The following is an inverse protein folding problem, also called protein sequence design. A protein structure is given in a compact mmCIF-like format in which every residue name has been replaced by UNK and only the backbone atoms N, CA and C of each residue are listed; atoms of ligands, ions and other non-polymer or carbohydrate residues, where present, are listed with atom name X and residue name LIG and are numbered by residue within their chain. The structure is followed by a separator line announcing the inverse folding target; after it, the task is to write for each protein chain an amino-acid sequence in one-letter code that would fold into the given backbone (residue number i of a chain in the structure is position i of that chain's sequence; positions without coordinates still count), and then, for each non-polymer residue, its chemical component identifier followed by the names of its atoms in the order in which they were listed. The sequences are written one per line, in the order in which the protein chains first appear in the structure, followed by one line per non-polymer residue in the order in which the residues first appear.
data_IF_964524089585
#
_entry.id   IF_964524089585
#
_cell.length_a   1.000
_cell.length_b   1.000
_cell.length_c   1.000
_cell.angle_alpha   90.00
_cell.angle_beta   90.00
_cell.angle_gamma   90.00
#
_symmetry.space_group_name_H-M   'P 1'
#
loop_
_entity.id
_entity.type
_entity.pdbx_description
1 polymer ?
#
# COMPACT_ATOMS: atom_id res chain seq x y z
N UNK A 1 5.15 -1.06 -3.97
CA UNK A 1 6.08 -2.10 -3.79
C UNK A 1 5.09 -3.33 -4.08
N UNK A 2 3.87 -4.08 -3.90
CA UNK A 2 3.21 -4.56 -4.30
C UNK A 2 3.05 -4.94 -5.69
N UNK A 3 2.63 -3.92 -6.00
CA UNK A 3 2.11 -3.62 -8.15
C UNK A 3 3.66 -3.90 -9.06
N UNK A 4 4.62 -3.57 -8.00
CA UNK A 4 5.62 -4.07 -9.38
C UNK A 4 5.88 -5.37 -9.41
N UNK A 5 5.85 -5.71 -7.90
CA UNK A 5 5.68 -7.44 -7.79
C UNK A 5 5.14 -8.31 -8.36
N UNK A 6 3.42 -7.61 -9.04
CA UNK A 6 2.26 -7.89 -9.67
C UNK A 6 2.79 -8.22 -11.25
N UNK A 7 2.86 -6.88 -11.72
CA UNK A 7 3.36 -6.19 -12.90
C UNK A 7 4.68 -6.59 -13.77
N UNK A 8 5.57 -6.15 -12.96
CA UNK A 8 6.97 -6.77 -13.64
C UNK A 8 7.42 -8.04 -14.52
N UNK A 9 8.43 -8.05 -14.09
CA UNK A 9 9.34 -9.29 -15.03
C UNK A 9 9.81 -10.14 -13.92
N UNK A 10 8.97 -11.61 -13.73
CA UNK A 10 9.42 -12.90 -12.56
C UNK A 10 10.67 -13.17 -13.03
N UNK A 11 11.53 -13.46 -13.73
CA UNK A 11 13.08 -13.21 -13.78
C UNK A 11 13.51 -12.84 -12.50
N UNK A 12 13.38 -11.60 -11.62
CA UNK A 12 13.88 -10.87 -10.84
C UNK A 12 13.93 -11.53 -9.26
N UNK A 13 13.98 -12.96 -8.94
CA UNK A 13 13.77 -13.55 -8.17
C UNK A 13 14.16 -12.96 -6.70
N UNK A 14 15.68 -12.20 -7.03
CA UNK A 14 15.92 -11.40 -5.72
C UNK A 14 15.04 -10.81 -5.49
N UNK A 15 14.89 -9.24 -6.12
CA UNK A 15 13.57 -8.63 -5.55
C UNK A 15 12.22 -8.61 -5.26
N UNK A 16 11.71 -10.56 -5.90
CA UNK A 16 10.67 -10.71 -5.38
C UNK A 16 11.21 -11.30 -3.80
N UNK A 17 12.11 -12.06 -3.47
CA UNK A 17 12.33 -12.71 -2.26
C UNK A 17 12.77 -10.78 -0.90
N UNK A 18 13.31 -9.81 -1.41
CA UNK A 18 13.35 -8.88 -1.09
C UNK A 18 12.00 -8.23 -0.64
N UNK A 19 10.91 -8.14 -1.89
CA UNK A 19 9.53 -7.73 -1.64
C UNK A 19 9.02 -8.97 -0.67
N UNK A 20 8.76 -9.57 -0.60
CA UNK A 20 8.62 -10.70 0.36
C UNK A 20 8.50 -10.09 1.08
N UNK A 21 9.65 -10.52 1.57
CA UNK A 21 9.99 -10.36 3.32
C UNK A 21 10.09 -8.88 3.94
N UNK A 22 9.72 -7.53 3.36
CA UNK A 22 9.72 -6.75 3.27
C UNK A 22 7.81 -6.59 3.74
N UNK A 23 7.18 -7.54 2.65
CA UNK A 23 5.95 -7.17 3.50
C UNK A 23 5.51 -8.02 4.52
N UNK A 24 6.29 -8.66 4.55
CA UNK A 24 6.00 -9.56 6.32
C UNK A 24 6.10 -8.34 7.31
N UNK A 25 7.70 -8.23 6.83
CA UNK A 25 7.33 -7.14 7.99
C UNK A 25 6.93 -5.57 8.23
N UNK A 26 6.37 -5.33 7.34
CA UNK A 26 4.84 -3.82 7.15
C UNK A 26 3.96 -5.27 8.01
N UNK A 27 3.79 -6.16 7.60
CA UNK A 27 2.79 -6.74 8.28
C UNK A 27 2.92 -7.17 9.98
N UNK A 28 3.92 -7.77 10.60
CA UNK A 28 4.75 -7.46 11.82
C UNK A 28 4.47 -6.09 12.25
N UNK A 29 4.92 -5.14 11.52
CA UNK A 29 5.02 -3.84 12.47
C UNK A 29 3.12 -3.01 12.73
N UNK A 30 2.54 -3.51 11.44
CA UNK A 30 1.08 -3.08 11.90
C UNK A 30 0.74 -3.49 12.96
N UNK A 31 0.24 -4.60 12.57
CA UNK A 31 0.26 -5.69 14.40
C UNK A 31 0.60 -5.22 15.49
N UNK A 32 2.42 -5.05 15.61
CA UNK A 32 2.43 -4.23 16.54
C UNK A 32 1.70 -2.87 17.15
N UNK A 33 1.74 -2.00 16.05
CA UNK A 33 1.52 -0.54 16.25
C UNK A 33 -0.48 -1.35 16.56
N UNK A 34 -1.10 -1.61 16.06
CA UNK A 34 -2.59 -1.64 16.12
C UNK A 34 -2.87 -2.73 17.75
N UNK A 35 -1.66 -2.96 18.62
CA UNK A 35 -2.19 -3.56 19.68
C UNK A 35 -1.03 -2.75 21.06
N UNK A 36 -0.02 -1.83 20.40
CA UNK A 36 1.01 -0.76 21.58
C UNK A 36 1.18 0.25 20.14
N UNK A 37 0.35 1.14 20.20
CA UNK A 37 0.83 2.40 19.21
C UNK A 37 2.10 3.25 19.61
N UNK A 38 2.08 2.57 21.08
CA UNK A 38 3.29 3.75 21.60
C UNK A 38 4.95 2.84 21.04
N UNK A 39 4.94 1.64 20.69
CA UNK A 39 6.00 0.76 20.30
C UNK A 39 6.92 1.44 19.30
N UNK A 40 7.73 2.02 20.29
CA UNK A 40 8.94 2.50 19.44
C UNK A 40 9.83 2.14 18.76
N UNK A 41 9.86 0.90 18.68
CA UNK A 41 10.68 -0.03 17.45
C UNK A 41 9.59 -0.21 16.91
N UNK A 42 8.40 -0.87 16.54
CA UNK A 42 7.52 -0.86 15.77
C UNK A 42 7.47 0.26 14.53
N UNK A 43 7.41 1.90 15.44
CA UNK A 43 7.50 2.84 14.78
C UNK A 43 8.42 3.24 13.92
N UNK A 44 9.67 2.97 14.69
CA UNK A 44 10.86 2.51 13.36
C UNK A 44 10.93 2.26 12.40
N UNK A 45 11.11 1.02 12.94
CA UNK A 45 10.67 -0.15 11.34
C UNK A 45 9.85 0.03 10.53
N UNK A 46 8.21 0.33 10.85
CA UNK A 46 7.61 1.09 10.27
C UNK A 46 7.88 2.28 9.13
N UNK A 47 8.15 3.15 9.69
CA UNK A 47 9.12 4.91 9.20
C UNK A 47 9.97 4.16 8.11
N UNK A 48 11.09 3.34 8.79
CA UNK A 48 12.12 3.01 7.82
C UNK A 48 11.51 2.06 6.45
N UNK A 49 10.79 1.37 6.43
CA UNK A 49 9.87 0.31 5.76
C UNK A 49 9.12 1.31 4.78
N UNK A 50 8.36 2.60 5.25
CA UNK A 50 8.23 3.39 4.34
C UNK A 50 9.47 4.26 3.46
N UNK A 51 10.76 4.26 4.25
CA UNK A 51 11.61 5.10 3.18
C UNK A 51 12.05 4.30 1.86
N UNK A 52 11.87 2.87 1.88
CA UNK A 52 12.67 2.25 1.50
C UNK A 52 11.46 1.78 0.48
N UNK A 53 10.13 1.75 0.58
CA UNK A 53 9.26 1.26 -0.72
C UNK A 53 9.05 1.97 -1.65
N UNK A 54 9.68 2.97 -1.74
CA UNK A 54 10.07 3.69 -3.02
C UNK A 54 11.37 4.17 -3.24
N UNK A 55 12.16 3.47 -2.46
CA UNK A 55 14.06 4.21 -3.08
C UNK A 55 14.43 3.13 -4.00
N UNK A 56 13.35 2.75 -5.04
CA UNK A 56 13.64 1.68 -6.40
C UNK A 56 14.55 0.59 -6.41
N UNK A 57 15.13 0.21 -4.90
CA UNK A 57 15.79 -1.12 -4.42
C UNK A 57 14.44 -2.29 -4.74
N UNK A 58 13.36 -2.47 -4.06
CA UNK A 58 12.54 -3.46 -4.01
C UNK A 58 11.98 -3.71 -5.57
N UNK A 59 12.20 -2.45 -6.20
CA UNK A 59 11.29 -2.15 -8.16
C UNK A 59 12.54 -3.09 -9.26
N UNK A 60 13.79 -2.58 -8.94
CA UNK A 60 15.09 -3.11 -9.85
C UNK A 60 15.77 -4.36 -9.23
N UNK A 61 15.99 -5.56 -10.69
CA UNK A 61 15.89 -4.99 -11.88
C UNK A 61 14.31 -5.48 -12.50
N UNK A 62 13.20 -5.86 -11.98
CA UNK A 62 11.85 -6.26 -12.35
C UNK A 62 11.06 -5.10 -12.78
N UNK A 63 11.12 -3.73 -12.78
CA UNK A 63 10.13 -2.80 -13.05
C UNK A 63 8.74 -3.01 -12.70
N UNK A 64 8.12 -3.11 -13.71
CA UNK A 64 6.48 -2.68 -13.72
C UNK A 64 6.10 -1.13 -13.64
N UNK A 65 4.47 -1.38 -14.48
CA UNK A 65 4.21 -0.20 -14.45
C UNK A 65 3.17 0.16 -12.69
N UNK A 66 2.44 0.91 -12.31
CA UNK A 66 1.64 1.07 -11.23
C UNK A 66 0.34 1.54 -11.18
N UNK A 67 -0.57 1.00 -11.80
CA UNK A 67 -1.94 0.77 -12.23
C UNK A 67 -2.70 1.63 -11.09
N UNK A 68 -2.37 1.01 -10.13
CA UNK A 68 -3.15 1.15 -9.00
C UNK A 68 -3.01 2.34 -8.44
N UNK A 69 -1.89 3.12 -8.25
CA UNK A 69 -1.40 4.33 -7.90
C UNK A 69 -1.79 5.24 -9.31
N UNK A 70 -2.24 5.49 -10.73
CA UNK A 70 -2.59 6.00 -11.28
C UNK A 70 -4.60 6.24 -11.17
N UNK A 71 -5.15 4.97 -10.88
CA UNK A 71 -6.62 5.00 -10.84
C UNK A 71 -6.97 5.96 -9.53
N UNK A 72 -6.10 5.55 -8.43
CA UNK A 72 -6.18 6.06 -6.96
C UNK A 72 -5.97 7.66 -7.29
N UNK A 73 -5.37 8.17 -8.27
CA UNK A 73 -4.76 9.55 -7.96
C UNK A 73 -6.07 10.53 -8.30
N UNK A 74 -6.94 10.29 -8.89
CA UNK A 74 -8.33 11.10 -9.44
C UNK A 74 -8.95 10.66 -8.31
N UNK A 75 -9.27 9.55 -7.82
CA UNK A 75 -10.22 9.35 -6.36
C UNK A 75 -9.89 10.43 -5.11
N UNK A 76 -8.30 10.78 -4.47
CA UNK A 76 -7.90 11.70 -4.00
C UNK A 76 -7.89 13.38 -4.35
N UNK A 77 -7.74 13.02 -5.69
CA UNK A 77 -8.14 14.77 -6.61
C UNK A 77 -9.26 15.51 -6.20
N UNK A 78 -10.72 14.36 -6.77
CA UNK A 78 -11.93 15.51 -6.07
C UNK A 78 -12.65 14.78 -4.78
N UNK A 79 -12.00 13.52 -4.15
CA UNK A 79 -12.47 13.62 -2.81
C UNK A 79 -11.94 13.56 -1.52
N UNK A 80 -10.53 13.91 -1.75
CA UNK A 80 -9.53 14.10 -0.72
C UNK A 80 -9.48 13.24 0.36
N UNK A 81 -9.53 12.24 -0.56
CA UNK A 81 -9.25 10.50 0.96
C UNK A 81 -7.74 10.39 0.59
N UNK A 82 -7.71 10.23 1.66
CA UNK A 82 -6.17 9.52 2.14
C UNK A 82 -5.61 9.02 1.03
N UNK A 83 -4.60 9.00 0.22
CA UNK A 83 -3.87 7.99 -0.93
C UNK A 83 -3.60 6.52 -0.31
N UNK A 84 -3.46 6.40 1.12
CA UNK A 84 -3.85 5.05 1.35
C UNK A 84 -4.77 4.27 1.28
N UNK A 85 -5.80 4.88 1.92
CA UNK A 85 -7.11 4.44 1.92
C UNK A 85 -7.53 4.09 0.77
N UNK A 86 -7.50 5.37 -0.61
CA UNK A 86 -7.64 4.29 -1.89
C UNK A 86 -7.08 3.89 -2.81
N UNK A 87 -5.76 3.46 -2.42
CA UNK A 87 -4.77 2.26 -2.59
C UNK A 87 -5.54 0.98 -1.95
N UNK A 88 -5.57 0.97 -0.79
CA UNK A 88 -6.44 -0.31 0.20
C UNK A 88 -8.15 -0.63 -0.59
N UNK A 89 -8.95 0.52 -1.22
CA UNK A 89 -9.83 -0.06 -1.33
C UNK A 89 -10.07 -0.67 -3.00
N UNK A 90 -8.96 -0.34 -3.88
CA UNK A 90 -8.50 -0.27 -5.31
C UNK A 90 -7.85 -1.87 -5.37
N UNK A 91 -6.99 -2.07 -4.32
CA UNK A 91 -6.10 -3.21 -4.48
C UNK A 91 -6.53 -4.79 -4.87
N UNK A 92 -7.63 -5.03 -3.68
CA UNK A 92 -7.97 -6.22 -3.77
C UNK A 92 -8.73 -6.16 -5.19
N UNK A 93 -9.38 -5.56 -5.04
CA UNK A 93 -10.76 -5.18 -6.81
C UNK A 93 -9.80 -5.41 -8.32
N UNK A 94 -8.76 -4.50 -8.05
CA UNK A 94 -7.56 -4.83 -9.20
C UNK A 94 -7.10 -6.28 -9.18
N UNK A 95 -6.70 -6.50 -8.03
CA UNK A 95 -5.80 -8.44 -8.20
C UNK A 95 -6.93 -9.35 -8.61
N UNK A 96 -8.30 -8.86 -7.92
CA UNK A 96 -9.13 -10.19 -8.87
C UNK A 96 -9.32 -9.87 -10.37
N UNK A 97 -9.18 -8.50 -10.43
CA UNK A 97 -9.86 -8.31 -12.01
C UNK A 97 -8.63 -8.58 -13.28
N UNK A 98 -7.58 -8.90 -13.00
CA UNK A 98 -6.27 -8.98 -13.13
C UNK A 98 -5.57 -10.90 -12.69
N UNK A 99 -6.22 -11.46 -12.21
CA UNK A 99 -5.79 -12.42 -11.76
C UNK A 99 -5.60 -13.72 -12.46
N UNK A 100 -6.26 -13.44 -13.92
CA UNK A 100 -6.52 -14.44 -14.62
C UNK A 100 -5.06 -14.52 -15.40
N UNK A 101 -4.20 -13.35 -15.90
CA UNK A 101 -3.14 -12.99 -16.39
C UNK A 101 -2.05 -13.73 -16.13
N UNK A 102 -1.81 -13.90 -14.37
CA UNK A 102 -0.88 -14.07 -13.88
C UNK A 102 -1.04 -14.77 -12.61
N UNK A 103 -1.54 -15.70 -12.35
CA UNK A 103 -2.21 -16.46 -11.40
C UNK A 103 -0.78 -17.04 -10.70
N UNK A 104 0.26 -17.38 -11.30
CA UNK A 104 1.19 -17.98 -10.22
C UNK A 104 1.96 -17.22 -9.80
N UNK A 105 1.81 -15.99 -9.65
CA UNK A 105 2.81 -14.99 -9.16
C UNK A 105 1.73 -14.79 -8.26
N UNK A 106 0.28 -14.83 -8.28
CA UNK A 106 -0.72 -14.32 -6.61
C UNK A 106 -0.25 -15.37 -6.19
N UNK A 107 -0.28 -17.25 -6.43
CA UNK A 107 0.21 -18.17 -6.00
C UNK A 107 1.23 -17.80 -4.92
N UNK A 108 2.65 -17.46 -5.92
CA UNK A 108 3.63 -17.47 -4.86
C UNK A 108 3.89 -16.47 -4.01
N UNK A 109 3.12 -15.85 -3.96
CA UNK A 109 2.53 -14.29 -2.67
C UNK A 109 1.70 -14.99 -1.70
N UNK A 110 0.70 -15.95 -2.16
CA UNK A 110 0.37 -16.42 -0.86
C UNK A 110 1.43 -17.78 -0.16
N UNK A 111 1.74 -18.58 -1.06
CA UNK A 111 2.58 -19.54 0.04
C UNK A 111 3.87 -18.58 0.23
N UNK A 112 4.34 -17.65 -0.26
CA UNK A 112 5.47 -16.96 0.73
C UNK A 112 5.36 -15.95 1.77
N UNK A 113 3.98 -15.38 1.44
CA UNK A 113 3.80 -14.36 2.42
C UNK A 113 2.78 -14.68 3.94
N UNK A 114 1.91 -15.09 2.59
CA UNK A 114 0.65 -15.74 4.10
C UNK A 114 1.11 -17.40 4.22
N UNK A 115 2.06 -17.93 4.36
CA UNK A 115 2.26 -19.43 4.05
C UNK A 115 0.98 -20.26 3.45
N UNK A 116 0.44 -19.95 2.86
CA UNK A 116 -0.86 -20.72 2.10
C UNK A 116 -0.20 -22.26 2.18
N UNK A 117 -0.99 -23.49 2.02
CA UNK A 117 -0.67 -24.30 1.04
C UNK A 117 -2.03 -24.81 -0.04
N UNK A 118 -1.03 -24.23 -1.38
CA UNK A 118 -1.76 -24.20 -2.56
C UNK A 118 -1.85 -25.01 -3.56
N UNK A 119 -0.62 -26.58 -3.07
CA UNK A 119 -0.45 -27.12 -4.47
C UNK A 119 -1.36 -28.16 -4.51
N UNK A 120 -2.50 -28.18 -4.22
CA UNK A 120 -3.54 -29.41 -4.91
C UNK A 120 -4.53 -28.69 -5.21
N UNK A 121 -5.22 -27.37 -5.61
CA UNK A 121 -6.07 -26.58 -6.23
C UNK A 121 -6.07 -25.70 -7.66
N UNK A 122 -6.16 -25.89 -8.02
CA UNK A 122 -6.65 -25.42 -9.16
C UNK A 122 -5.89 -23.92 -9.57
N UNK A 123 -5.14 -23.33 -10.24
CA UNK A 123 -4.26 -22.34 -10.27
C UNK A 123 -5.47 -21.29 -10.04
N UNK A 124 -6.08 -20.94 -10.79
CA UNK A 124 -7.21 -19.56 -10.73
C UNK A 124 -7.92 -19.71 -9.01
N UNK A 125 -8.22 -21.45 -8.65
CA UNK A 125 -8.95 -20.96 -7.48
C UNK A 125 -7.75 -20.88 -6.32
N UNK A 126 -6.51 -21.29 -6.45
CA UNK A 126 -5.96 -20.83 -5.85
C UNK A 126 -5.15 -19.05 -5.50
N UNK A 127 -4.96 -18.88 -6.99
CA UNK A 127 -4.89 -17.30 -6.79
C UNK A 127 -6.31 -16.25 -6.31
N UNK A 128 -7.71 -16.81 -6.42
CA UNK A 128 -8.79 -16.49 -5.75
C UNK A 128 -8.48 -16.61 -4.09
N UNK A 129 -8.19 -17.82 -3.52
CA UNK A 129 -7.96 -18.54 -1.95
C UNK A 129 -6.88 -17.05 -1.54
N UNK A 130 -6.09 -16.79 -2.42
CA UNK A 130 -4.77 -15.30 -1.68
C UNK A 130 -5.16 -14.47 -1.75
N UNK A 131 -6.32 -13.49 -2.53
CA UNK A 131 -6.91 -12.66 -3.12
C UNK A 131 -7.89 -12.35 -1.76
N UNK A 132 -8.60 -13.59 -1.05
CA UNK A 132 -9.51 -13.67 0.03
C UNK A 132 -8.89 -13.82 0.65
N UNK A 133 -7.71 -14.32 1.31
CA UNK A 133 -6.50 -14.34 2.55
C UNK A 133 -6.25 -12.57 2.62
N UNK A 134 -5.75 -11.98 1.66
CA UNK A 134 -5.35 -10.79 1.41
C UNK A 134 -6.24 -9.83 1.79
N UNK A 135 -7.37 -9.95 1.37
CA UNK A 135 -9.19 -8.98 1.93
C UNK A 135 -8.99 -9.78 3.44
N UNK A 136 -9.25 -10.50 4.48
CA UNK A 136 -9.35 -10.74 5.52
C UNK A 136 -8.28 -10.19 6.11
N UNK A 137 -6.62 -10.21 5.62
CA UNK A 137 -5.38 -8.91 6.33
C UNK A 137 -5.90 -7.63 6.37
N UNK A 138 -6.57 -7.47 5.00
CA UNK A 138 -7.00 -5.75 5.13
C UNK A 138 -7.99 -5.88 5.97
N UNK A 139 -9.04 -6.30 6.22
CA UNK A 139 -10.35 -6.32 7.13
C UNK A 139 -9.87 -6.32 8.38
N UNK A 140 -8.80 -7.06 8.98
CA UNK A 140 -8.36 -7.73 10.63
C UNK A 140 -7.23 -6.19 10.46
N UNK A 141 -7.10 -5.05 9.88
CA UNK A 141 -6.51 -4.38 10.28
C UNK A 141 -7.01 -2.80 9.39
N UNK A 142 -8.36 -2.88 9.86
CA UNK A 142 -9.08 -1.63 9.46
C UNK A 142 -9.30 -1.21 8.37
N UNK A 143 -8.71 -1.93 6.83
CA UNK A 143 -7.95 -1.19 5.70
C UNK A 143 -8.87 -1.46 4.99
N UNK A 144 -10.31 -2.75 4.69
CA UNK A 144 -10.51 -2.62 3.41
C UNK A 144 -12.01 -1.82 3.42
N UNK A 145 -12.07 -1.07 2.87
CA UNK A 145 -13.06 -0.15 2.50
C UNK A 145 -13.61 -0.56 1.18
N UNK A 146 -15.24 0.44 1.17
CA UNK A 146 -16.02 0.48 -0.04
C UNK A 146 -15.84 2.01 -0.36
N UNK A 147 -16.67 2.19 -1.75
CA UNK A 147 -16.86 3.58 -1.70
C UNK A 147 -17.18 4.88 -0.79
N UNK A 148 -18.25 4.28 -0.82
CA UNK A 148 -19.20 5.06 0.89
C UNK A 148 -18.64 4.98 1.93
N UNK A 149 -17.60 4.35 2.33
CA UNK A 149 -16.74 4.55 3.63
C UNK A 149 -15.91 5.66 3.04
N UNK A 150 -15.83 6.10 2.45
CA UNK A 150 -15.14 7.02 2.04
C UNK A 150 -15.53 8.03 1.56
N UNK A 151 -16.80 7.98 1.28
CA UNK A 151 -17.43 9.12 1.07
C UNK A 151 -17.93 9.34 -0.23
N UNK A 152 -17.55 8.36 -1.30
CA UNK A 152 -17.33 8.57 -2.51
C UNK A 152 -18.63 7.75 -2.98
N UNK A 153 -19.35 8.73 -3.97
CA UNK A 153 -21.13 8.61 -4.37
C UNK A 153 -20.99 7.38 -5.62
N UNK A 154 -21.56 6.25 -5.23
CA UNK A 154 -21.98 5.16 -5.94
C UNK A 154 -22.63 5.65 -7.31
N UNK A 155 -21.87 6.60 -8.07
CA UNK A 155 -22.93 7.02 -8.89
C UNK A 155 -22.24 6.50 -10.52
N UNK A 156 -22.57 5.60 -11.55
CA UNK A 156 -21.50 4.64 -12.46
C UNK A 156 -21.04 6.21 -13.30
N UNK A 157 -21.79 7.64 -13.79
CA UNK A 157 -21.43 8.75 -14.11
C UNK A 157 -20.36 9.18 -13.87
N UNK A 158 -20.06 9.39 -12.22
CA UNK A 158 -19.12 9.80 -11.88
C UNK A 158 -17.93 8.96 -11.69
N UNK A 159 -18.35 7.71 -11.95
CA UNK A 159 -17.05 6.27 -11.97
C UNK A 159 -16.55 6.69 -13.37
N UNK A 160 -17.39 6.74 -14.22
CA UNK A 160 -16.58 6.88 -15.86
C UNK A 160 -15.96 7.85 -16.15
N UNK A 161 -15.95 8.87 -15.79
CA UNK A 161 -15.67 10.65 -15.45
C UNK A 161 -14.35 10.07 -14.76
N UNK A 162 -14.47 9.44 -13.38
CA UNK A 162 -13.01 9.13 -13.08
C UNK A 162 -11.95 8.29 -13.90
N UNK A 163 -12.89 6.83 -14.35
CA UNK A 163 -12.27 6.03 -15.24
C UNK A 163 -11.64 7.48 -16.64
N UNK A 164 -12.15 7.97 -16.80
CA UNK A 164 -11.51 9.02 -18.01
C UNK A 164 -10.54 10.00 -18.20
N UNK A 165 -10.36 10.54 -16.81
CA UNK A 165 -9.77 11.50 -16.15
C UNK A 165 -8.66 10.26 -16.13
N UNK A 166 -8.58 9.03 -15.52
CA UNK A 166 -7.27 8.35 -15.25
C UNK A 166 -6.01 8.25 -16.99
N UNK A 167 -6.97 7.85 -17.53
CA UNK A 167 -6.58 7.54 -19.42
C UNK A 167 -6.06 9.00 -19.78
N UNK A 168 -6.75 10.01 -19.41
CA UNK A 168 -6.18 11.78 -20.13
C UNK A 168 -5.04 12.15 -19.11
N UNK A 169 -4.27 11.39 -18.03
CA UNK A 169 -3.66 12.26 -16.91
C UNK A 169 -2.30 11.28 -17.29
N UNK A 170 -2.55 10.00 -17.50
CA UNK A 170 -1.39 8.75 -17.63
C UNK A 170 -1.73 7.92 -18.61
N UNK A 171 -2.48 8.12 -19.44
CA UNK A 171 -2.79 7.15 -20.89
C UNK A 171 -1.72 7.98 -21.92
N UNK A 172 -1.46 6.27 -22.63
CA UNK A 172 -0.37 6.69 -23.33
C UNK A 172 -1.17 6.92 -25.10
N UNK A 173 -0.50 6.63 -25.89
CA UNK A 173 -1.13 7.40 -27.36
C UNK A 173 -2.29 5.69 -27.47
N UNK A 174 -2.41 5.14 -27.07
CA UNK A 174 -3.51 3.69 -27.71
C UNK A 174 -4.87 4.19 -26.10
N UNK A 175 -4.63 5.29 -25.95
CA UNK A 175 -5.60 5.41 -24.47
C UNK A 175 -5.75 4.36 -23.13
N UNK A 176 -4.49 4.00 -22.77
CA UNK A 176 -4.03 2.69 -21.75
C UNK A 176 -3.29 2.94 -20.98
N UNK A 177 -3.47 2.91 -19.66
CA UNK A 177 -2.64 2.39 -18.94
C UNK A 177 -1.79 1.21 -18.73
N UNK A 178 -0.40 1.61 -18.72
CA UNK A 178 0.42 0.20 -18.19
C UNK A 178 0.14 -0.89 -17.21
N UNK A 179 0.49 -2.10 -16.81
CA UNK A 179 -0.08 -3.06 -16.21
C UNK A 179 0.47 -4.65 -16.10
N UNK A 180 -0.14 -5.38 -15.60
CA UNK A 180 -0.06 -7.31 -16.08
C UNK A 180 -0.46 -7.10 -17.28
N UNK A 181 -1.83 -6.39 -18.05
CA UNK A 181 -2.66 -6.02 -18.65
C UNK A 181 -2.77 -4.49 -18.98
N UNK A 182 -2.62 -4.28 -20.31
CA UNK A 182 -3.12 -3.01 -20.54
C UNK A 182 -4.62 -2.63 -20.21
N UNK A 183 -4.71 -1.21 -20.03
CA UNK A 183 -6.21 -1.11 -19.08
C UNK A 183 -6.63 0.48 -19.91
N UNK A 184 -7.24 -0.16 -20.45
CA UNK A 184 -8.14 0.83 -20.77
C UNK A 184 -9.81 1.80 -20.07
N UNK A 185 -10.50 3.09 -20.19
CA UNK A 185 -11.36 3.51 -19.72
C UNK A 185 -12.57 2.36 -18.92
N UNK A 186 -12.84 1.01 -19.87
CA UNK A 186 -13.95 0.12 -19.39
C UNK A 186 -13.28 -1.02 -18.54
N UNK A 187 -11.88 -1.13 -18.83
CA UNK A 187 -11.54 -1.93 -17.50
C UNK A 187 -11.32 -1.31 -16.28
N UNK A 188 -10.90 0.27 -16.29
CA UNK A 188 -11.05 0.89 -14.90
C UNK A 188 -12.37 1.16 -14.51
N UNK A 189 -13.39 1.54 -15.22
CA UNK A 189 -14.70 1.54 -14.72
C UNK A 189 -15.20 0.25 -14.15
N UNK A 190 -14.85 -0.75 -14.60
CA UNK A 190 -15.34 -2.30 -14.44
C UNK A 190 -14.59 -2.39 -12.93
N UNK A 191 -13.05 -1.61 -12.92
CA UNK A 191 -12.59 -1.90 -10.95
C UNK A 191 -12.76 -1.30 -9.80
N UNK A 192 -13.39 -0.08 -10.15
CA UNK A 192 -14.33 0.75 -9.54
C UNK A 192 -15.74 0.80 -9.20
N UNK A 193 -16.06 0.10 -10.60
CA UNK A 193 -17.87 -0.52 -10.47
C UNK A 193 -17.40 -1.40 -8.84
N UNK A 194 -16.76 -2.08 -9.21
CA UNK A 194 -16.27 -3.32 -8.38
C UNK A 194 -16.17 -2.88 -6.39
N UNK A 195 -16.08 -1.51 -6.34
CA UNK A 195 -15.69 -1.10 -5.51
C UNK A 195 -16.93 -0.84 -4.11
N UNK A 196 -18.07 -0.80 -5.25
CA UNK A 196 -19.55 -0.50 -4.39
C UNK A 196 -19.61 -2.10 -3.38
N UNK A 197 -20.23 -1.46 -2.50
CA UNK A 197 -20.86 -2.16 -2.05
C UNK A 197 -22.06 -3.05 -1.82
N UNK A 198 -21.79 -4.45 -2.32
CA UNK A 198 -22.79 -5.11 -2.72
C UNK A 198 -23.93 -5.76 -1.54
N UNK A 199 -25.09 -4.96 -1.52
CA UNK A 199 -26.21 -5.54 -0.31
C UNK A 199 -25.63 -5.27 1.28
N UNK A 200 -26.37 -4.45 1.94
CA UNK A 200 -26.52 -4.39 2.76
C UNK A 200 -28.42 -3.17 2.55
N UNK A 201 -29.25 -4.02 3.20
CA UNK A 201 -30.42 -3.43 3.12
C UNK A 201 -30.36 -1.99 3.41
N UNK A 202 -30.84 -0.56 3.20
CA UNK A 202 -31.15 0.66 3.68
C UNK A 202 -31.74 0.38 5.00
N UNK A 203 -30.68 0.87 5.81
CA UNK A 203 -31.67 1.04 6.91
C UNK A 203 -31.68 2.42 7.06
N UNK A 204 -33.50 2.74 6.45
CA UNK A 204 -34.34 3.77 6.38
C UNK A 204 -34.47 4.41 8.03
N UNK A 205 -33.06 5.09 8.35
CA UNK A 205 -33.15 6.32 9.63
C UNK A 205 -34.55 6.44 9.52
N UNK A 206 -35.34 6.27 10.71
CA UNK A 206 -36.50 6.91 10.60
C UNK A 206 -36.05 8.48 11.11
N UNK A 207 -37.03 8.96 10.36
CA UNK A 207 -37.39 10.47 10.22
C UNK A 207 -37.98 10.54 11.29
N UNK A 208 -37.71 10.61 12.70
CA UNK A 208 -38.65 11.00 13.46
C UNK A 208 -37.62 12.80 14.11
N UNK A 209 -38.65 13.48 13.66
CA UNK A 209 -38.55 15.32 14.04
C UNK A 209 -37.96 15.39 15.95
N UNK A 210 -37.66 16.37 16.07
CA UNK A 210 -38.02 16.67 17.80
C UNK A 210 -36.75 17.36 18.34
N UNK A 211 -36.21 18.29 19.25
CA UNK A 211 -36.92 19.39 19.47
C UNK A 211 -35.53 20.50 20.10
N UNK A 212 -35.89 21.68 19.98
CA UNK A 212 -35.01 22.82 20.23
C UNK A 212 -34.50 21.98 22.18
N UNK A 213 -33.28 22.12 22.43
CA UNK A 213 -32.58 22.90 23.50
C UNK A 213 -31.35 23.83 23.57
N UNK A 214 -32.37 25.16 23.11
CA UNK A 214 -30.99 26.05 24.00
C UNK A 214 -30.83 25.56 25.55
N UNK A 215 -29.78 26.49 25.43
CA UNK A 215 -28.85 26.69 27.13
C UNK A 215 -27.34 26.40 26.90
N UNK A 216 -26.33 27.03 27.52
CA UNK A 216 -26.29 28.58 27.33
C UNK A 216 -25.03 28.40 27.61
N UNK A 217 -24.27 29.42 27.16
CA UNK A 217 -22.69 29.30 27.27
C UNK A 217 -22.14 29.96 28.58
N UNK A 218 -21.25 29.68 29.21
CA UNK A 218 -20.56 29.85 30.17
C UNK A 218 -19.41 29.86 30.15
N UNK A 219 -18.80 31.30 29.84
CA UNK A 219 -17.28 31.80 29.92
C UNK A 219 -16.52 30.71 30.64
N UNK A 220 -15.61 30.75 29.97
CA UNK A 220 -14.34 30.06 31.06
C UNK A 220 -12.86 30.85 30.67
N UNK A 221 -12.69 32.06 31.43
CA UNK A 221 -11.54 32.75 30.81
C UNK A 221 -10.16 32.14 30.90
N UNK A 222 -9.14 32.51 29.23
CA UNK A 222 -8.30 32.68 29.44
C UNK A 222 -6.81 33.08 30.25
N UNK A 223 -6.35 32.05 30.87
CA UNK A 223 -5.29 31.82 31.63
C UNK A 223 -4.00 32.28 30.34
N UNK A 224 -3.45 33.16 29.76
CA UNK A 224 -1.60 33.22 29.11
C UNK A 224 -0.97 32.81 30.18
N UNK A 225 -0.58 31.60 30.24
CA UNK A 225 0.94 31.09 30.73
C UNK A 225 2.25 31.44 29.79
N UNK A 226 3.33 31.84 30.10
CA UNK A 226 4.27 32.50 29.03
C UNK A 226 5.26 31.45 28.54
N UNK A 227 5.58 32.09 27.36
CA UNK A 227 6.43 31.59 26.65
C UNK A 227 8.23 31.02 27.78
N UNK A 228 8.73 29.87 27.47
CA UNK A 228 9.42 29.66 27.43
C UNK A 228 10.17 28.53 26.50
N UNK A 229 11.35 29.37 25.65
CA UNK A 229 12.34 28.23 24.59
C UNK A 229 13.28 28.29 25.02
N UNK A 230 14.20 26.97 24.96
CA UNK A 230 14.45 26.19 25.16
C UNK A 230 16.09 25.81 26.01
N UNK A 231 16.55 25.20 26.97
CA UNK A 231 17.90 25.27 27.47
C UNK A 231 18.68 24.23 26.55
N UNK A 232 19.18 24.88 25.37
CA UNK A 232 20.92 24.11 25.07
C UNK A 232 20.83 22.21 24.95
N UNK A 233 20.70 22.21 23.73
CA UNK A 233 21.45 20.95 23.24
C UNK A 233 22.81 20.47 23.60
N UNK A 234 23.03 19.64 24.58
CA UNK A 234 24.41 19.34 24.53
C UNK A 234 24.80 19.00 23.45
N UNK A 235 26.42 19.20 22.76
CA UNK A 235 27.05 19.22 21.88
C UNK A 235 28.07 17.76 21.98
N UNK A 236 27.75 16.76 20.82
CA UNK A 236 28.31 15.42 21.35
C UNK A 236 29.94 15.92 20.49
N UNK A 237 31.01 16.00 21.40
CA UNK A 237 32.00 16.22 20.94
C UNK A 237 32.80 15.08 20.54
N UNK A 238 33.57 15.44 19.03
CA UNK A 238 33.53 14.98 17.72
C UNK A 238 34.70 13.75 18.09
N UNK A 239 35.65 13.57 19.25
CA UNK A 239 36.95 12.99 20.04
C UNK A 239 36.57 11.58 20.44
N UNK A 240 35.82 10.73 19.39
CA UNK A 240 35.64 9.00 19.83
C UNK A 240 36.03 8.29 18.88
N UNK A 241 36.86 8.21 17.97
CA UNK A 241 37.19 7.75 17.13
C UNK A 241 38.69 7.45 17.20
N UNK A 242 39.05 6.08 17.57
CA UNK A 242 40.44 5.34 17.33
C UNK A 242 40.23 4.83 16.51
N UNK A 243 41.63 4.85 14.87
CA UNK A 243 41.66 5.22 14.18
C UNK A 243 42.89 3.98 14.80
N UNK A 244 43.38 3.20 13.41
CA UNK A 244 44.85 2.50 13.48
C UNK A 244 45.21 1.68 14.55
N UNK A 245 45.78 0.12 13.78
CA UNK A 245 45.95 -0.68 12.51
C UNK A 245 46.38 -1.97 13.17
N UNK A 246 46.45 -2.66 12.05
CA UNK A 246 47.98 -3.92 11.72
C UNK A 246 47.11 -4.75 10.72
N UNK A 247 48.51 -4.21 9.69
CA UNK A 247 48.22 -4.92 8.60
C UNK A 247 49.07 -5.67 8.94
N UNK A 248 49.12 -7.29 8.49
CA UNK A 248 50.12 -8.19 7.95
C UNK A 248 49.88 -9.13 6.76
N UNK A 249 50.35 -8.59 5.98
CA UNK A 249 50.89 -9.11 4.91
C UNK A 249 50.91 -10.66 4.80
N UNK A 250 50.43 -11.66 3.84
CA UNK A 250 51.37 -12.70 2.88
C UNK A 250 50.51 -12.80 1.81
N UNK A 251 50.74 -12.37 0.40
CA UNK A 251 50.99 -13.38 -0.60
C UNK A 251 50.08 -14.46 -0.32
N UNK A 252 49.38 -14.42 -2.06
CA UNK A 252 49.06 -15.50 -3.07
C UNK A 252 48.75 -14.44 -4.41
N UNK A 253 49.47 -14.64 -5.22
CA UNK A 253 49.79 -14.90 -6.66
C UNK A 253 48.71 -16.48 -7.11
N UNK A 254 47.50 -16.31 -8.16
CA UNK A 254 47.26 -17.11 -8.54
C UNK A 254 47.08 -16.58 -10.24
N UNK A 255 47.63 -17.01 -11.14
CA UNK A 255 48.00 -16.58 -12.81
C UNK A 255 46.84 -16.52 -13.28
N UNK A 256 46.73 -15.92 -14.52
CA UNK A 256 45.73 -16.45 -15.70
C UNK A 256 46.92 -17.41 -16.31
N UNK A 257 46.11 -18.29 -16.71
CA UNK A 257 46.29 -19.08 -17.63
C UNK A 257 45.18 -19.15 -18.95
N UNK A 258 45.17 -18.54 -19.78
CA UNK A 258 43.80 -19.23 -20.79
C UNK A 258 43.86 -20.69 -21.56
N UNK A 259 43.08 -21.30 -22.01
CA UNK A 259 42.26 -22.00 -23.18
C UNK A 259 41.29 -21.72 -23.75
#
# INVERSE_FOLDING_TARGET
VLESYFNGDPWATFADRATEGFFIEVMIAIERLLNKPEDLKARCQLSYLGAIALSGFLNRPRGGDFPLHMMQHPLSGYFDISHGRGLALLFPRWLKYVCHEKPAKIIQFGERVFSMDLETHHPLEAAELVIERLIEWLDEIGAYFYLDDLGIPNDPTLLMKLAEDVIRINGDENGTIGGIKRLGVDDIFTIYESCIRIGTPEVQMPLESLEEHGEEASDETVETETDEQPSEIPTISEDAIPAEVSETDKGGQIESEGD
#
